data_IF_330937685744
#
_entry.id   IF_330937685744
#
_cell.length_a   1.000
_cell.length_b   1.000
_cell.length_c   1.000
_cell.angle_alpha   90.00
_cell.angle_beta   90.00
_cell.angle_gamma   90.00
#
_symmetry.space_group_name_H-M   'P 1'
#
loop_
_entity.id
_entity.type
_entity.pdbx_description
1 polymer ?
#
# COMPACT_ATOMS: atom_id res chain seq x y z
N UNK A 1 -21.32 -27.13 4.61
CA UNK A 1 -21.03 -25.69 5.20
C UNK A 1 -22.80 -24.61 4.66
N UNK A 2 -23.11 -24.14 5.15
CA UNK A 2 -23.88 -23.03 5.03
C UNK A 2 -24.02 -21.13 5.20
N UNK A 3 -24.36 -21.11 3.69
CA UNK A 3 -24.09 -19.57 3.77
C UNK A 3 -25.70 -18.91 3.71
N UNK A 4 -25.53 -17.98 4.69
CA UNK A 4 -26.67 -16.74 5.04
C UNK A 4 -25.99 -15.68 4.83
N UNK A 5 -27.23 -15.32 3.31
CA UNK A 5 -27.04 -14.07 3.05
C UNK A 5 -28.06 -13.01 4.20
N UNK A 6 -26.63 -11.87 4.60
CA UNK A 6 -26.70 -11.00 5.93
C UNK A 6 -27.27 -9.82 5.04
N UNK A 7 -28.07 -8.55 5.69
CA UNK A 7 -27.77 -7.13 5.54
C UNK A 7 -26.83 -6.65 6.33
N UNK A 8 -26.96 -7.12 7.91
CA UNK A 8 -26.37 -6.57 8.98
C UNK A 8 -26.51 -7.67 9.95
N UNK A 9 -25.41 -7.72 10.43
CA UNK A 9 -24.93 -8.56 11.46
C UNK A 9 -24.01 -7.69 12.74
N UNK A 10 -24.31 -7.69 13.97
CA UNK A 10 -24.44 -7.74 14.83
C UNK A 10 -23.72 -8.61 16.02
N UNK A 11 -21.95 -8.50 16.43
CA UNK A 11 -21.81 -9.17 17.37
C UNK A 11 -22.04 -8.75 18.99
N UNK A 12 -22.47 -9.93 19.35
CA UNK A 12 -22.70 -9.40 21.03
C UNK A 12 -21.12 -9.20 21.44
N UNK A 13 -21.41 -8.82 22.71
CA UNK A 13 -20.04 -8.74 23.64
C UNK A 13 -18.57 -10.26 23.45
N UNK A 14 -17.73 -9.54 22.99
CA UNK A 14 -16.53 -11.05 22.69
C UNK A 14 -16.57 -11.84 24.32
N UNK A 15 -17.13 -12.68 24.42
CA UNK A 15 -17.61 -13.62 25.30
C UNK A 15 -17.66 -14.93 24.62
N UNK A 16 -17.33 -16.05 25.45
CA UNK A 16 -17.52 -17.26 24.77
C UNK A 16 -19.22 -18.15 25.57
N UNK A 17 -19.83 -18.66 25.09
CA UNK A 17 -19.87 -18.55 23.25
C UNK A 17 -20.49 -17.66 22.89
N UNK A 18 -19.48 -16.82 21.33
CA UNK A 18 -19.82 -15.51 20.78
C UNK A 18 -21.38 -15.91 20.40
N UNK A 19 -21.70 -14.53 20.25
CA UNK A 19 -23.21 -14.35 19.72
C UNK A 19 -23.34 -13.24 18.81
N UNK A 20 -24.22 -13.81 17.64
CA UNK A 20 -24.56 -12.44 16.89
C UNK A 20 -26.10 -12.47 16.43
N UNK A 21 -26.58 -11.19 16.12
CA UNK A 21 -27.89 -10.56 15.95
C UNK A 21 -27.33 -10.59 14.37
N UNK A 22 -28.50 -11.21 13.56
CA UNK A 22 -28.35 -11.52 12.36
C UNK A 22 -29.90 -10.70 11.62
N UNK A 23 -29.79 -9.83 10.95
CA UNK A 23 -30.88 -9.71 9.89
C UNK A 23 -30.35 -10.26 8.64
N UNK A 24 -30.87 -11.20 7.84
CA UNK A 24 -30.90 -11.35 6.84
C UNK A 24 -31.12 -10.47 5.36
N UNK A 25 -30.97 -10.95 4.63
CA UNK A 25 -31.52 -10.13 3.27
C UNK A 25 -32.82 -10.04 2.92
N UNK A 26 -33.82 -11.41 3.68
CA UNK A 26 -35.06 -11.72 3.42
C UNK A 26 -35.86 -10.84 4.90
N UNK A 27 -35.13 -10.09 5.62
CA UNK A 27 -35.35 -9.32 6.42
C UNK A 27 -36.11 -9.95 7.76
N UNK A 28 -35.32 -11.44 7.83
CA UNK A 28 -35.55 -12.06 9.33
C UNK A 28 -34.56 -11.67 10.41
N UNK A 29 -34.90 -11.75 11.36
CA UNK A 29 -34.47 -11.71 12.43
C UNK A 29 -33.50 -12.94 12.74
N UNK A 30 -32.09 -13.45 12.79
CA UNK A 30 -32.11 -14.24 13.60
C UNK A 30 -30.59 -14.36 14.48
N UNK A 31 -30.48 -15.23 15.75
CA UNK A 31 -29.27 -14.90 16.86
C UNK A 31 -28.62 -16.19 16.43
N UNK A 32 -27.53 -16.27 15.87
CA UNK A 32 -26.59 -17.34 16.03
C UNK A 32 -25.42 -17.16 16.91
N UNK A 33 -25.01 -18.65 17.46
CA UNK A 33 -24.07 -18.88 18.78
C UNK A 33 -23.28 -19.83 18.01
N UNK A 34 -21.89 -19.80 18.68
CA UNK A 34 -20.48 -20.22 18.13
C UNK A 34 -19.84 -20.02 18.86
N UNK A 35 -18.69 -21.05 18.93
CA UNK A 35 -17.64 -21.34 19.85
C UNK A 35 -16.61 -20.07 19.54
N UNK A 36 -16.67 -19.64 18.25
CA UNK A 36 -15.35 -19.22 17.26
C UNK A 36 -16.48 -18.26 16.04
N UNK A 37 -15.68 -17.25 16.32
CA UNK A 37 -15.98 -16.09 15.18
C UNK A 37 -14.74 -15.67 14.16
N UNK A 38 -14.82 -15.54 13.45
CA UNK A 38 -13.71 -15.12 12.04
C UNK A 38 -14.59 -14.11 10.95
N UNK A 39 -13.94 -13.06 11.21
CA UNK A 39 -14.22 -11.78 10.70
C UNK A 39 -13.46 -11.52 9.57
N UNK A 40 -14.22 -11.93 8.26
CA UNK A 40 -12.88 -11.57 6.96
C UNK A 40 -14.19 -10.15 6.02
N UNK A 41 -14.17 -9.11 6.94
CA UNK A 41 -14.95 -8.19 6.26
C UNK A 41 -14.03 -6.97 5.37
N UNK A 42 -12.60 -7.21 5.58
CA UNK A 42 -11.18 -6.52 4.84
C UNK A 42 -10.96 -5.29 6.03
N UNK A 43 -10.57 -4.64 5.38
CA UNK A 43 -9.69 -3.40 6.19
C UNK A 43 -10.27 -2.17 5.97
N UNK A 44 -10.59 -1.06 6.22
CA UNK A 44 -10.36 0.14 6.27
C UNK A 44 -9.16 0.90 6.74
N UNK A 45 -8.97 1.77 5.68
CA UNK A 45 -7.61 3.01 6.21
C UNK A 45 -7.97 3.44 7.02
N UNK A 46 -7.20 3.93 8.01
CA UNK A 46 -7.14 5.06 9.11
C UNK A 46 -6.74 6.60 8.09
N UNK A 47 -6.50 7.18 7.38
CA UNK A 47 -5.99 8.08 6.67
C UNK A 47 -5.43 9.36 7.94
N UNK A 48 -4.71 9.65 8.13
CA UNK A 48 -4.66 10.99 8.96
C UNK A 48 -5.39 12.25 8.65
N UNK A 49 -6.12 12.74 9.35
CA UNK A 49 -6.67 14.29 9.10
C UNK A 49 -5.92 15.41 8.05
N UNK A 50 -6.39 15.63 7.46
CA UNK A 50 -5.44 16.91 6.28
C UNK A 50 -6.29 16.36 4.88
N UNK A 51 -4.69 16.88 4.38
CA UNK A 51 -4.47 16.78 2.49
C UNK A 51 -3.76 15.58 2.21
N UNK A 52 -3.86 14.39 2.89
CA UNK A 52 -4.06 13.05 2.12
C UNK A 52 -5.09 12.64 0.87
N UNK A 53 -4.61 12.63 -0.41
CA UNK A 53 -5.68 12.32 -1.16
C UNK A 53 -6.08 10.86 -1.28
N UNK A 54 -7.28 10.95 -1.05
CA UNK A 54 -7.96 9.65 -1.32
C UNK A 54 -8.64 8.98 -2.34
N UNK A 55 -8.11 7.64 -2.83
CA UNK A 55 -9.00 6.98 -3.58
C UNK A 55 -10.65 6.87 -3.18
N UNK A 56 -11.49 5.83 -4.43
CA UNK A 56 -12.41 6.02 -4.12
C UNK A 56 -12.80 4.67 -2.86
N UNK A 57 -11.68 3.46 -2.83
CA UNK A 57 -11.45 3.13 -1.79
C UNK A 57 -11.20 3.19 -0.40
N UNK A 58 -10.99 4.38 -0.14
CA UNK A 58 -10.49 5.66 0.65
C UNK A 58 -9.24 5.21 1.36
N UNK A 59 -8.91 4.74 0.34
CA UNK A 59 -7.16 4.30 0.91
C UNK A 59 -6.08 5.60 -0.21
N UNK A 60 -4.81 5.60 0.41
CA UNK A 60 -3.85 6.74 0.02
C UNK A 60 -2.98 6.87 -1.30
N UNK A 61 -3.46 6.38 -2.39
CA UNK A 61 -2.27 5.75 -3.43
C UNK A 61 -1.34 6.61 -3.33
N UNK A 62 0.32 6.17 -3.55
CA UNK A 62 1.41 7.35 -4.17
C UNK A 62 0.94 8.22 -4.71
N UNK A 63 1.20 7.75 -5.98
CA UNK A 63 0.44 8.26 -7.59
C UNK A 63 -0.61 9.54 -7.57
N UNK A 64 -1.45 9.71 -6.15
CA UNK A 64 -2.44 10.87 -6.24
C UNK A 64 -2.00 11.60 -5.11
N UNK A 65 -0.63 11.72 -4.30
CA UNK A 65 -0.22 12.53 -3.64
C UNK A 65 0.58 13.79 -3.89
N UNK A 66 0.42 14.83 -3.19
CA UNK A 66 1.76 15.91 -3.58
C UNK A 66 2.85 14.81 -4.02
N UNK A 67 3.49 15.73 -4.49
CA UNK A 67 5.43 15.20 -4.84
C UNK A 67 5.92 15.35 -3.72
N UNK A 68 5.78 15.58 -2.02
CA UNK A 68 6.46 16.24 -0.66
C UNK A 68 5.68 15.18 0.23
N UNK A 69 4.62 14.50 -0.13
CA UNK A 69 3.55 13.60 0.68
C UNK A 69 3.83 11.67 0.22
N UNK A 70 4.39 11.50 0.92
CA UNK A 70 5.06 9.71 0.53
C UNK A 70 4.08 8.91 1.53
N UNK A 71 2.91 7.97 0.65
CA UNK A 71 2.20 7.28 1.52
C UNK A 71 2.97 5.75 1.53
N UNK A 72 2.50 4.94 2.77
CA UNK A 72 3.15 3.71 2.53
C UNK A 72 2.27 2.62 3.11
N UNK A 73 2.86 1.10 3.34
CA UNK A 73 2.09 0.49 4.31
C UNK A 73 0.66 0.00 3.90
N UNK A 74 -0.07 -0.21 4.73
CA UNK A 74 -1.25 -0.44 4.24
C UNK A 74 -2.15 0.30 3.66
N UNK A 75 -2.03 1.78 4.17
CA UNK A 75 -2.68 3.15 4.44
C UNK A 75 -3.06 3.32 2.20
N UNK A 76 -1.04 2.76 1.68
CA UNK A 76 -1.44 3.31 0.46
C UNK A 76 -2.19 2.16 -0.24
N UNK A 77 -2.47 1.37 -0.17
CA UNK A 77 -3.65 0.23 -1.20
C UNK A 77 -4.49 -1.00 -0.12
N UNK A 78 -5.47 -1.02 -0.54
CA UNK A 78 -6.16 -2.32 -0.44
C UNK A 78 -5.58 -3.49 -0.64
N UNK A 79 -4.64 -3.64 -1.56
CA UNK A 79 -3.67 -4.68 -1.93
C UNK A 79 -2.44 -4.67 -0.97
N UNK A 80 -1.75 -6.20 -1.08
CA UNK A 80 -0.95 -6.76 -0.28
C UNK A 80 -0.77 -6.19 0.61
N UNK A 81 -1.46 -6.22 2.02
CA UNK A 81 -1.48 -6.05 3.31
C UNK A 81 -1.01 -6.92 3.78
N UNK A 82 0.17 -6.81 3.86
CA UNK A 82 1.05 -8.05 4.49
C UNK A 82 2.47 -7.00 5.32
N UNK A 83 2.90 -7.50 6.19
CA UNK A 83 4.29 -6.98 6.92
C UNK A 83 5.33 -6.85 5.76
N UNK A 84 5.75 -8.00 5.21
CA UNK A 84 7.15 -7.89 4.22
C UNK A 84 6.57 -6.19 3.00
N UNK A 85 5.67 -5.83 2.43
CA UNK A 85 5.14 -5.18 1.94
C UNK A 85 5.34 -3.73 2.42
N UNK A 86 4.60 -4.09 3.66
CA UNK A 86 4.74 -2.71 4.39
C UNK A 86 6.01 -1.61 4.74
N UNK A 87 6.83 -3.15 5.50
CA UNK A 87 8.18 -2.83 5.51
C UNK A 87 8.89 -2.18 4.12
N UNK A 88 8.52 -2.54 3.56
CA UNK A 88 9.33 -2.81 1.91
C UNK A 88 8.93 -0.68 1.26
N UNK A 89 7.43 -0.66 1.29
CA UNK A 89 7.01 0.86 1.08
C UNK A 89 7.32 1.44 2.00
N UNK A 90 7.50 1.49 3.41
CA UNK A 90 7.90 1.93 4.61
C UNK A 90 9.26 2.46 4.18
N UNK A 91 10.26 1.92 3.80
CA UNK A 91 11.82 2.08 3.28
C UNK A 91 11.56 2.97 1.92
N UNK A 92 10.90 2.57 0.80
CA UNK A 92 10.89 3.30 -0.39
C UNK A 92 10.12 5.06 0.39
N UNK A 93 9.10 4.85 1.14
CA UNK A 93 8.62 6.27 1.52
C UNK A 93 9.66 7.06 2.11
N UNK A 94 10.55 6.72 3.12
CA UNK A 94 11.54 7.26 3.72
C UNK A 94 12.63 7.63 2.58
N UNK A 95 13.27 6.53 2.24
CA UNK A 95 14.15 7.25 1.40
C UNK A 95 13.48 8.24 0.64
N UNK A 96 12.31 7.73 -0.35
CA UNK A 96 11.89 9.22 -1.23
C UNK A 96 11.78 10.71 -0.60
N UNK A 97 11.91 10.52 0.75
CA UNK A 97 11.79 11.66 1.22
C UNK A 97 12.70 12.38 1.62
N UNK A 98 13.62 11.48 1.60
CA UNK A 98 15.28 12.07 1.98
C UNK A 98 15.68 12.19 0.78
N UNK A 99 15.52 11.65 -0.65
CA UNK A 99 16.33 12.26 -1.51
C UNK A 99 15.90 13.48 -2.34
N UNK A 100 14.17 13.33 -2.07
CA UNK A 100 13.61 14.50 -2.43
C UNK A 100 14.15 16.06 -1.51
N UNK A 101 14.28 15.67 -0.49
CA UNK A 101 14.95 16.74 0.57
C UNK A 101 16.33 17.54 0.29
N UNK A 102 17.07 16.76 -0.59
CA UNK A 102 18.12 16.99 -1.55
C UNK A 102 18.38 17.52 -2.64
N UNK A 103 16.86 17.23 -3.06
CA UNK A 103 16.85 18.05 -4.63
C UNK A 103 16.62 17.00 -5.63
N UNK A 104 16.59 15.85 -5.39
CA UNK A 104 17.12 14.74 -6.34
C UNK A 104 15.82 14.14 -6.98
N UNK A 105 16.11 13.46 -7.90
CA UNK A 105 14.70 12.69 -8.59
C UNK A 105 14.37 11.83 -7.55
N UNK A 106 12.81 11.72 -7.47
CA UNK A 106 12.33 10.81 -6.60
C UNK A 106 10.86 10.40 -7.57
N UNK A 107 10.65 8.96 -8.04
CA UNK A 107 10.15 8.46 -9.26
C UNK A 107 8.21 8.96 -9.16
N UNK A 108 7.94 9.69 -7.72
CA UNK A 108 6.75 9.77 -7.40
C UNK A 108 6.60 11.24 -8.46
N UNK A 109 7.13 11.59 -9.34
CA UNK A 109 6.96 13.07 -10.19
C UNK A 109 6.93 12.91 -11.80
N UNK A 110 6.63 11.45 -12.22
CA UNK A 110 7.17 11.25 -13.59
C UNK A 110 5.57 11.14 -14.20
N UNK A 111 5.16 12.84 -14.80
CA UNK A 111 4.26 13.14 -15.58
C UNK A 111 4.52 12.83 -16.51
N UNK A 112 4.12 11.60 -17.36
CA UNK A 112 3.83 11.65 -18.46
C UNK A 112 3.41 12.42 -19.42
N UNK A 113 4.18 13.57 -19.67
CA UNK A 113 3.52 14.24 -20.73
C UNK A 113 5.20 15.14 -21.12
N UNK A 114 5.29 14.70 -22.08
CA UNK A 114 6.58 15.44 -23.04
C UNK A 114 8.17 14.79 -22.93
N UNK A 115 8.89 14.21 -23.92
CA UNK A 115 9.95 13.94 -24.58
C UNK A 115 11.09 12.85 -23.84
N UNK A 116 10.96 11.83 -24.89
CA UNK A 116 12.06 10.71 -24.61
C UNK A 116 13.09 11.98 -25.33
N UNK A 117 14.53 11.65 -24.72
CA UNK A 117 15.39 11.04 -25.29
C UNK A 117 15.98 9.43 -25.29
N UNK A 118 15.77 9.29 -26.95
CA UNK A 118 16.43 7.62 -27.26
C UNK A 118 18.36 8.17 -27.16
N UNK A 119 18.75 7.59 -25.48
CA UNK A 119 20.20 7.59 -25.15
C UNK A 119 19.60 5.65 -24.74
N UNK A 120 20.20 4.92 -25.66
CA UNK A 120 20.90 3.93 -25.18
C UNK A 120 21.94 3.62 -24.75
N UNK A 121 22.07 4.03 -23.49
CA UNK A 121 23.10 3.81 -22.56
C UNK A 121 22.96 2.60 -21.61
N UNK A 122 23.87 1.87 -22.17
CA UNK A 122 23.76 0.30 -21.74
C UNK A 122 24.64 0.55 -20.29
N UNK A 123 24.74 -0.02 -19.34
CA UNK A 123 24.98 -0.20 -17.67
C UNK A 123 26.72 0.04 -18.92
N UNK A 124 27.66 0.55 -17.77
CA UNK A 124 29.11 0.96 -18.19
C UNK A 124 29.44 -0.72 -17.71
N UNK A 125 30.18 -1.17 -18.81
CA UNK A 125 30.55 -2.71 -18.66
C UNK A 125 32.21 -2.77 -18.64
N UNK A 126 32.46 -1.30 -18.12
CA UNK A 126 34.04 -1.67 -17.82
C UNK A 126 34.60 -1.91 -16.42
N UNK A 127 34.30 -3.07 -15.89
CA UNK A 127 35.10 -3.22 -14.43
C UNK A 127 36.89 -3.55 -14.54
N UNK A 128 37.71 -2.24 -14.61
CA UNK A 128 38.62 -1.97 -14.33
C UNK A 128 39.69 -2.42 -15.65
N UNK A 129 40.56 -1.76 -16.38
CA UNK A 129 41.26 -1.68 -17.10
C UNK A 129 42.81 -1.43 -16.46
N UNK A 130 43.81 -1.99 -16.22
CA UNK A 130 45.16 -1.70 -15.91
C UNK A 130 45.73 -0.61 -16.50
N UNK A 131 46.63 0.34 -15.88
CA UNK A 131 47.13 1.41 -16.48
C UNK A 131 48.12 0.96 -17.35
N UNK A 132 48.32 1.21 -18.62
CA UNK A 132 49.35 0.79 -20.02
C UNK A 132 50.75 1.20 -19.40
N UNK A 133 51.95 0.66 -19.81
CA UNK A 133 53.16 1.38 -19.81
C UNK A 133 53.12 2.56 -20.19
N UNK A 134 53.86 3.54 -19.15
CA UNK A 134 54.30 4.46 -19.72
C UNK A 134 55.80 4.39 -20.53
N UNK A 135 55.72 4.86 -21.81
CA UNK A 135 56.81 4.52 -22.62
C UNK A 135 57.48 5.75 -22.16
N UNK A 136 58.66 5.68 -21.83
CA UNK A 136 60.08 6.58 -21.93
C UNK A 136 60.86 6.61 -23.00
N UNK A 137 61.25 7.53 -23.88
CA UNK A 137 62.49 7.97 -24.44
C UNK A 137 64.02 8.16 -23.60
#
# INVERSE_FOLDING_TARGET
>A
MELVAVRRLELGPVSAPVTAEVRTVEGERWTLTADLAFLNLGSAPAPPAGAVARDRSGYCPPGSQHPRVFTAGDLRSVRFQRIATAMGSGGEAALGAYYASRGLPTETGMSTETGLPTETGGPPTEVGKPPGPTGGD
#
